data_IF_033686830799
#
_entry.id   IF_033686830799
#
_cell.length_a   1.000
_cell.length_b   1.000
_cell.length_c   1.000
_cell.angle_alpha   90.00
_cell.angle_beta   90.00
_cell.angle_gamma   90.00
#
_symmetry.space_group_name_H-M   'P 1'
#
loop_
_entity.id
_entity.type
_entity.pdbx_description
1 polymer ?
#
# COMPACT_ATOMS: atom_id res chain seq x y z
N UNK A 1 31.19 -25.83 -8.25
CA UNK A 1 31.67 -25.01 -9.38
C UNK A 1 30.22 -23.93 -9.06
N UNK A 2 30.66 -22.55 -8.33
CA UNK A 2 29.36 -21.72 -8.24
C UNK A 2 29.46 -20.40 -9.22
N UNK A 3 28.89 -20.45 -10.32
CA UNK A 3 29.18 -19.59 -11.35
C UNK A 3 28.07 -19.33 -11.64
N UNK A 4 27.26 -17.82 -11.87
CA UNK A 4 26.27 -17.26 -12.95
C UNK A 4 24.48 -17.06 -12.40
N UNK A 5 24.55 -16.98 -11.47
CA UNK A 5 22.83 -17.00 -11.24
C UNK A 5 22.76 -15.59 -10.73
N UNK A 6 23.15 -14.55 -10.93
CA UNK A 6 23.19 -13.25 -9.85
C UNK A 6 23.10 -12.43 -10.68
N UNK A 7 23.02 -12.30 -11.87
CA UNK A 7 23.08 -10.66 -12.41
C UNK A 7 21.68 -10.61 -12.83
N UNK A 8 20.75 -11.89 -13.65
CA UNK A 8 19.50 -11.48 -13.97
C UNK A 8 18.03 -11.60 -12.86
N UNK A 9 18.56 -12.14 -11.89
CA UNK A 9 17.68 -12.18 -10.40
C UNK A 9 17.61 -10.67 -9.90
N UNK A 10 18.75 -10.49 -9.77
CA UNK A 10 18.99 -8.53 -9.54
C UNK A 10 18.04 -7.74 -10.36
N UNK A 11 18.63 -7.93 -11.53
CA UNK A 11 17.59 -7.11 -13.20
C UNK A 11 16.66 -7.22 -12.98
N UNK A 12 15.87 -8.37 -12.83
CA UNK A 12 14.48 -8.60 -12.86
C UNK A 12 13.91 -7.99 -11.27
N UNK A 13 14.23 -8.50 -10.72
CA UNK A 13 14.04 -7.19 -8.54
C UNK A 13 13.82 -6.08 -9.00
N UNK A 14 14.38 -5.39 -9.91
CA UNK A 14 14.40 -3.98 -10.00
C UNK A 14 13.39 -3.33 -10.85
N UNK A 15 12.93 -4.27 -12.42
CA UNK A 15 12.07 -3.82 -13.54
C UNK A 15 10.85 -4.03 -12.38
N UNK A 16 10.47 -5.35 -11.87
CA UNK A 16 9.37 -5.40 -10.73
C UNK A 16 8.68 -4.27 -10.01
N UNK A 17 9.97 -3.59 -9.37
CA UNK A 17 9.89 -2.97 -8.71
C UNK A 17 9.39 -1.61 -9.15
N UNK A 18 9.67 -1.19 -10.81
CA UNK A 18 9.57 -0.05 -11.21
C UNK A 18 7.94 0.25 -11.86
N UNK A 19 7.64 -1.95 -12.56
CA UNK A 19 6.49 -2.21 -12.54
C UNK A 19 5.36 -2.04 -11.54
N UNK A 20 5.82 -2.34 -10.28
CA UNK A 20 4.92 -1.98 -9.47
C UNK A 20 4.49 -0.47 -8.79
N UNK A 21 5.30 0.83 -9.18
CA UNK A 21 5.33 1.67 -8.87
C UNK A 21 4.40 2.33 -10.00
N UNK A 22 4.46 1.83 -11.22
CA UNK A 22 3.47 2.39 -12.54
C UNK A 22 2.13 1.90 -12.46
N UNK A 23 1.83 0.97 -11.50
CA UNK A 23 0.64 0.48 -11.36
C UNK A 23 0.27 -1.24 -12.82
N UNK A 24 1.44 -1.61 -13.32
CA UNK A 24 1.21 -2.09 -14.15
C UNK A 24 0.88 -3.64 -13.88
N UNK A 25 -0.44 -4.15 -15.04
CA UNK A 25 -0.60 -5.18 -14.56
C UNK A 25 0.37 -6.47 -14.83
N UNK A 26 0.46 -7.56 -13.62
CA UNK A 26 1.37 -8.32 -13.82
C UNK A 26 1.59 -9.14 -14.95
N UNK A 27 0.27 -9.49 -16.23
CA UNK A 27 0.80 -10.21 -17.25
C UNK A 27 0.87 -9.14 -18.36
N UNK A 28 1.34 -8.11 -18.57
CA UNK A 28 2.01 -6.87 -18.79
C UNK A 28 3.66 -6.79 -18.50
N UNK A 29 3.04 -6.65 -17.48
CA UNK A 29 5.06 -6.63 -17.07
C UNK A 29 5.57 -8.02 -17.41
N UNK A 30 4.91 -9.10 -17.10
CA UNK A 30 5.52 -10.20 -17.94
C UNK A 30 6.20 -10.20 -19.22
N UNK A 31 5.01 -9.94 -19.86
CA UNK A 31 5.31 -9.65 -21.54
C UNK A 31 6.68 -8.70 -21.80
N UNK A 32 6.64 -7.05 -20.94
CA UNK A 32 7.69 -6.41 -21.32
C UNK A 32 8.78 -6.92 -20.97
N UNK A 33 8.91 -7.73 -19.50
CA UNK A 33 10.37 -8.48 -19.11
C UNK A 33 10.73 -8.94 -19.96
N UNK A 34 9.82 -10.07 -20.89
CA UNK A 34 10.37 -11.35 -21.42
C UNK A 34 10.77 -10.93 -22.50
N UNK A 35 10.17 -9.79 -23.20
CA UNK A 35 10.52 -9.11 -24.21
C UNK A 35 11.71 -8.40 -24.31
N UNK A 36 11.97 -7.58 -23.18
CA UNK A 36 13.09 -7.30 -23.07
C UNK A 36 14.40 -8.14 -22.61
N UNK A 37 14.27 -9.20 -21.88
CA UNK A 37 15.38 -10.04 -21.83
C UNK A 37 15.61 -10.79 -23.71
N UNK A 38 14.51 -11.19 -24.19
CA UNK A 38 14.72 -11.83 -25.76
C UNK A 38 15.81 -10.66 -26.42
N UNK A 39 15.60 -9.16 -26.05
CA UNK A 39 16.16 -8.41 -26.94
C UNK A 39 17.84 -8.44 -26.31
N UNK A 40 17.96 -8.55 -25.21
CA UNK A 40 19.37 -8.77 -24.46
C UNK A 40 20.15 -10.37 -24.55
N UNK A 41 18.89 -11.32 -25.63
CA UNK A 41 19.79 -12.42 -25.95
C UNK A 41 19.95 -13.37 -24.45
N UNK A 42 19.29 -13.13 -23.66
CA UNK A 42 19.23 -14.07 -22.50
C UNK A 42 18.19 -15.27 -22.75
N UNK A 43 17.00 -14.90 -22.76
CA UNK A 43 15.75 -16.24 -23.99
C UNK A 43 15.91 -16.21 -25.15
N UNK A 44 15.70 -17.54 -25.61
CA UNK A 44 15.87 -17.91 -27.23
C UNK A 44 14.45 -18.39 -27.49
N UNK A 45 13.87 -18.38 -28.76
CA UNK A 45 12.75 -19.39 -28.30
C UNK A 45 13.23 -20.98 -28.34
N UNK A 46 14.71 -21.35 -28.23
CA UNK A 46 14.73 -22.68 -28.41
C UNK A 46 15.53 -22.88 -26.40
N UNK A 47 15.83 -21.92 -25.89
CA UNK A 47 16.03 -21.70 -24.29
C UNK A 47 14.72 -20.67 -23.45
N UNK A 48 14.01 -21.96 -23.20
CA UNK A 48 12.42 -20.98 -22.44
C UNK A 48 12.41 -20.94 -21.03
N UNK A 49 13.43 -21.38 -20.10
CA UNK A 49 14.04 -21.72 -19.06
C UNK A 49 13.84 -20.67 -18.02
N UNK A 50 14.08 -19.21 -18.71
CA UNK A 50 14.40 -18.05 -18.09
C UNK A 50 12.90 -16.87 -18.62
N UNK A 51 12.10 -17.52 -19.04
CA UNK A 51 11.01 -16.51 -19.69
C UNK A 51 10.30 -16.35 -18.37
N UNK A 52 9.53 -14.65 -18.50
CA UNK A 52 9.42 -14.34 -17.07
C UNK A 52 8.06 -14.61 -17.17
N UNK A 53 7.41 -15.54 -16.61
CA UNK A 53 5.69 -15.79 -16.33
C UNK A 53 5.42 -14.38 -15.33
N UNK A 54 3.76 -14.94 -15.48
CA UNK A 54 3.39 -14.14 -14.74
C UNK A 54 3.32 -14.10 -13.03
N UNK A 55 3.32 -15.33 -13.21
CA UNK A 55 3.99 -15.74 -11.69
C UNK A 55 5.32 -15.12 -10.57
N UNK A 56 6.10 -15.28 -11.77
CA UNK A 56 7.49 -14.47 -11.39
C UNK A 56 7.28 -13.02 -11.35
N UNK A 57 6.66 -12.57 -11.45
CA UNK A 57 6.19 -11.29 -11.61
C UNK A 57 5.54 -11.27 -10.17
N UNK A 58 4.78 -11.95 -9.78
CA UNK A 58 3.75 -11.93 -8.72
C UNK A 58 5.12 -12.19 -7.61
N UNK A 59 5.90 -13.53 -7.79
CA UNK A 59 6.92 -13.46 -6.61
C UNK A 59 7.56 -12.17 -6.45
N UNK A 60 7.86 -11.82 -7.49
CA UNK A 60 9.25 -10.64 -7.24
C UNK A 60 8.39 -9.18 -6.40
N UNK A 61 7.20 -9.40 -6.41
CA UNK A 61 6.48 -8.57 -6.09
C UNK A 61 5.77 -8.72 -4.44
N UNK A 62 5.76 -9.51 -4.34
CA UNK A 62 5.71 -9.72 -2.61
C UNK A 62 6.95 -9.84 -2.36
N UNK A 63 7.72 -10.46 -2.74
CA UNK A 63 9.62 -10.45 -2.09
C UNK A 63 9.52 -9.25 -2.16
N UNK A 64 9.36 -7.97 -3.17
CA UNK A 64 9.74 -6.44 -3.15
C UNK A 64 9.18 -5.28 -1.73
N UNK A 65 7.84 -6.16 -1.74
CA UNK A 65 7.00 -5.85 -0.85
C UNK A 65 7.57 -6.19 0.87
N UNK A 66 8.04 -7.08 0.60
CA UNK A 66 8.11 -8.40 1.96
C UNK A 66 9.80 -7.28 2.31
N UNK A 67 10.55 -6.89 1.46
CA UNK A 67 11.87 -5.96 1.46
C UNK A 67 11.42 -4.48 2.30
N UNK A 68 10.63 -4.03 1.30
CA UNK A 68 10.11 -2.59 2.16
C UNK A 68 9.41 -2.81 3.27
N UNK A 69 8.46 -3.59 3.62
CA UNK A 69 8.37 -3.69 4.84
C UNK A 69 9.50 -4.35 5.69
N UNK A 70 10.07 -4.72 5.83
CA UNK A 70 11.32 -5.11 6.66
C UNK A 70 11.87 -4.22 7.07
N UNK A 71 12.67 -2.97 5.60
CA UNK A 71 13.03 -2.01 5.80
C UNK A 71 12.43 -0.96 6.85
N UNK A 72 11.42 -0.60 6.25
CA UNK A 72 10.30 0.26 7.10
C UNK A 72 9.94 -0.19 8.64
N UNK A 73 9.91 -1.58 8.85
CA UNK A 73 9.84 -1.74 10.20
C UNK A 73 10.73 -1.45 11.05
N UNK A 74 12.19 -1.57 10.19
CA UNK A 74 13.46 -1.71 11.05
C UNK A 74 13.47 -0.27 11.38
N UNK A 75 12.83 0.64 10.40
CA UNK A 75 12.79 2.45 10.99
C UNK A 75 12.17 2.83 11.90
N UNK A 76 11.20 1.70 12.31
CA UNK A 76 9.92 2.19 13.10
C UNK A 76 10.71 2.33 14.49
N UNK A 77 10.22 3.30 14.95
CA UNK A 77 10.39 3.70 16.50
C UNK A 77 9.08 2.77 16.97
N UNK A 78 9.01 2.42 18.44
CA UNK A 78 7.82 1.97 19.03
C UNK A 78 6.95 3.04 19.48
N UNK A 79 7.65 4.14 19.20
CA UNK A 79 6.58 5.41 19.67
C UNK A 79 5.64 5.81 17.95
N UNK A 80 6.17 5.16 16.81
CA UNK A 80 5.52 5.60 16.07
C UNK A 80 3.79 5.31 15.80
N UNK A 81 2.90 5.99 14.60
CA UNK A 81 1.69 6.36 14.70
C UNK A 81 1.16 5.97 13.50
N UNK A 82 0.64 4.74 12.83
CA UNK A 82 0.33 4.62 11.71
C UNK A 82 -0.96 4.74 11.51
N UNK A 83 -1.55 5.77 10.37
CA UNK A 83 -2.81 6.32 10.09
C UNK A 83 -3.04 5.34 8.91
N UNK A 84 -4.52 4.87 9.40
CA UNK A 84 -4.91 3.69 8.20
C UNK A 84 -6.40 4.67 7.90
N UNK A 85 -6.02 4.56 6.34
CA UNK A 85 -7.19 5.09 5.06
C UNK A 85 -7.98 3.57 5.02
N UNK A 86 -8.94 3.30 5.89
CA UNK A 86 -9.49 2.33 4.72
C UNK A 86 -10.66 2.09 4.05
N UNK A 87 -11.15 3.85 3.38
CA UNK A 87 -11.88 3.70 2.33
C UNK A 87 -12.83 4.32 2.79
N UNK A 88 -13.94 3.70 4.25
CA UNK A 88 -14.90 3.24 4.15
C UNK A 88 -15.96 4.69 3.94
N UNK A 89 -16.95 5.05 3.83
CA UNK A 89 -17.54 6.10 3.25
C UNK A 89 -19.25 5.54 3.89
N UNK A 90 -19.22 5.99 5.55
CA UNK A 90 -20.76 5.70 5.66
C UNK A 90 -21.76 6.76 5.74
N UNK A 91 -23.17 6.23 5.04
CA UNK A 91 -23.87 6.88 4.28
C UNK A 91 -25.20 7.09 5.12
N UNK A 92 -25.46 8.20 5.92
CA UNK A 92 -26.19 8.44 6.67
C UNK A 92 -27.32 9.46 6.32
N UNK A 93 -28.62 8.82 5.89
CA UNK A 93 -30.25 9.78 5.67
C UNK A 93 -30.22 10.62 7.08
N UNK A 94 -30.37 11.77 6.46
CA UNK A 94 -30.47 12.95 7.70
C UNK A 94 -31.80 13.68 7.04
N UNK A 95 -32.49 14.46 7.86
CA UNK A 95 -33.98 14.87 7.46
C UNK A 95 -33.27 16.58 7.98
N UNK A 96 -33.32 17.08 6.51
CA UNK A 96 -32.86 18.97 6.90
C UNK A 96 -34.17 19.84 6.39
N UNK A 97 -35.07 20.67 6.37
CA UNK A 97 -35.95 21.34 5.82
C UNK A 97 -37.24 20.20 5.40
N UNK A 98 -37.93 19.01 5.56
CA UNK A 98 -38.56 18.48 5.33
C UNK A 98 -37.73 17.33 4.26
N UNK A 99 -36.44 17.25 3.22
CA UNK A 99 -36.06 17.10 2.46
C UNK A 99 -35.22 16.02 3.21
N UNK A 100 -35.05 14.62 2.52
CA UNK A 100 -34.02 13.56 2.35
C UNK A 100 -32.56 14.13 2.04
N UNK A 101 -31.78 14.56 2.86
CA UNK A 101 -30.37 14.39 2.59
C UNK A 101 -29.54 13.52 2.89
N UNK A 102 -28.93 12.65 1.89
CA UNK A 102 -27.64 11.89 2.46
C UNK A 102 -26.44 12.49 2.42
N UNK A 103 -25.75 12.43 4.03
CA UNK A 103 -24.44 12.66 4.12
C UNK A 103 -23.64 11.62 4.02
N UNK A 104 -22.57 11.61 3.84
CA UNK A 104 -21.38 10.71 3.21
C UNK A 104 -20.15 11.16 4.60
N UNK A 105 -19.84 10.28 4.93
CA UNK A 105 -18.93 10.58 6.07
C UNK A 105 -17.81 9.54 6.08
N UNK A 106 -16.27 10.20 5.98
CA UNK A 106 -14.98 8.62 5.47
C UNK A 106 -14.94 8.80 7.63
N UNK A 107 -14.45 7.71 7.15
CA UNK A 107 -13.86 7.21 8.20
C UNK A 107 -12.61 6.79 8.45
N UNK A 108 -11.74 7.01 9.31
CA UNK A 108 -9.86 7.36 9.13
C UNK A 108 -9.75 5.95 10.72
N UNK A 109 -9.01 5.31 10.54
CA UNK A 109 -8.60 4.62 11.89
C UNK A 109 -7.27 4.88 11.69
N UNK A 110 -6.92 5.03 13.28
CA UNK A 110 -5.60 5.21 14.05
C UNK A 110 -5.25 4.19 14.47
N UNK A 111 -3.70 3.71 13.96
CA UNK A 111 -3.44 2.23 14.95
C UNK A 111 -2.18 2.62 15.22
N UNK A 112 -1.40 2.22 16.74
CA UNK A 112 -0.02 2.39 16.68
C UNK A 112 0.76 1.05 16.10
N UNK A 113 1.84 1.54 15.50
CA UNK A 113 2.62 0.17 15.37
C UNK A 113 3.92 0.50 16.10
N UNK A 114 4.70 -0.78 16.00
CA UNK A 114 4.44 -2.23 15.45
C UNK A 114 3.57 -2.77 16.14
N UNK A 115 2.52 -3.79 15.55
CA UNK A 115 1.52 -4.32 15.95
C UNK A 115 0.15 -4.25 15.81
N UNK A 116 0.22 -3.26 15.05
CA UNK A 116 -1.25 -2.49 14.93
C UNK A 116 -2.38 -2.64 15.31
N UNK A 117 -1.81 -2.26 16.63
CA UNK A 117 -3.39 -1.65 18.01
C UNK A 117 -4.01 -0.58 17.82
N UNK A 118 -5.50 -1.05 17.58
CA UNK A 118 -6.43 -0.02 17.20
C UNK A 118 -6.22 1.21 18.41
N UNK A 119 -6.04 2.58 18.24
CA UNK A 119 -6.12 3.90 19.19
C UNK A 119 -7.69 4.27 18.77
N UNK A 120 -8.07 4.51 17.73
CA UNK A 120 -9.45 4.76 17.35
C UNK A 120 -9.65 5.15 16.16
N UNK A 121 -11.04 6.20 16.05
CA UNK A 121 -10.87 6.22 14.21
C UNK A 121 -11.77 8.35 14.78
N UNK A 122 -11.96 8.39 13.42
CA UNK A 122 -12.19 9.66 13.25
C UNK A 122 -13.62 9.32 12.04
N UNK A 123 -14.29 10.23 12.51
CA UNK A 123 -15.60 10.69 10.90
C UNK A 123 -14.95 12.21 10.54
N UNK A 124 -14.88 12.29 9.26
CA UNK A 124 -15.34 13.27 8.47
C UNK A 124 -16.32 13.56 7.44
N UNK A 125 -16.84 14.52 7.56
CA UNK A 125 -18.41 14.67 6.86
C UNK A 125 -17.74 15.13 5.11
N UNK A 126 -16.40 15.82 5.31
CA UNK A 126 -15.94 15.98 3.70
C UNK A 126 -14.50 15.60 3.85
N UNK A 127 -13.94 15.51 2.62
CA UNK A 127 -12.89 14.69 2.12
C UNK A 127 -11.64 15.80 1.77
N UNK A 128 -11.72 17.27 2.83
CA UNK A 128 -10.82 18.17 2.63
C UNK A 128 -9.94 17.69 3.31
N UNK A 129 -8.29 18.37 3.18
CA UNK A 129 -7.55 17.62 3.64
C UNK A 129 -6.78 18.54 4.73
N UNK A 130 -7.08 19.64 4.77
CA UNK A 130 -7.41 20.30 5.53
C UNK A 130 -8.25 20.03 6.97
N UNK A 131 -9.54 19.69 6.64
CA UNK A 131 -10.37 19.33 7.39
C UNK A 131 -10.22 17.52 8.12
N UNK A 132 -9.83 17.24 7.35
CA UNK A 132 -9.09 15.58 7.81
C UNK A 132 -7.95 15.56 8.76
N UNK A 133 -6.81 17.10 8.68
CA UNK A 133 -5.88 16.86 9.28
C UNK A 133 -6.16 17.44 10.88
N UNK A 134 -7.27 18.58 10.81
CA UNK A 134 -7.62 19.26 11.97
C UNK A 134 -8.40 18.50 12.60
N UNK A 135 -9.28 17.39 12.19
CA UNK A 135 -10.00 16.32 13.07
C UNK A 135 -9.34 15.41 13.38
N UNK A 136 -8.13 15.49 12.91
CA UNK A 136 -7.07 14.32 13.32
C UNK A 136 -6.32 14.67 14.42
N UNK A 137 -5.68 15.85 14.65
CA UNK A 137 -5.27 16.44 15.37
C UNK A 137 -5.94 16.40 16.31
N UNK A 138 -6.78 16.93 16.59
CA UNK A 138 -7.79 17.25 17.95
C UNK A 138 -8.29 15.76 18.46
N UNK A 139 -8.38 15.26 17.84
CA UNK A 139 -8.51 13.76 18.29
C UNK A 139 -7.50 13.06 19.24
N UNK A 140 -6.23 13.14 18.47
CA UNK A 140 -4.89 12.48 19.25
C UNK A 140 -5.12 13.66 20.34
N UNK A 141 -4.93 15.14 20.06
CA UNK A 141 -4.59 16.44 21.75
C UNK A 141 -5.88 15.36 22.66
N UNK A 142 -6.78 15.08 22.01
CA UNK A 142 -7.68 14.42 23.21
C UNK A 142 -7.63 13.72 24.43
N UNK A 143 -6.98 12.53 23.14
CA UNK A 143 -6.68 10.94 23.92
C UNK A 143 -5.46 10.26 24.40
N UNK A 144 -4.16 11.23 24.09
CA UNK A 144 -3.38 11.13 25.15
C UNK A 144 -2.19 12.53 24.56
N UNK A 145 -1.58 12.55 25.86
CA UNK A 145 -0.83 14.20 25.74
C UNK A 145 0.63 13.70 25.25
N UNK A 146 0.76 12.03 25.78
CA UNK A 146 1.97 11.45 24.70
C UNK A 146 2.47 10.83 23.85
N UNK A 147 1.33 11.19 22.77
CA UNK A 147 0.78 10.92 21.47
C UNK A 147 1.89 12.15 20.68
N UNK A 148 3.28 11.95 20.25
CA UNK A 148 3.86 12.66 19.26
C UNK A 148 3.35 12.50 18.04
N UNK A 149 2.14 13.47 17.48
CA UNK A 149 2.35 13.82 16.15
C UNK A 149 3.05 14.23 15.33
N UNK A 150 4.25 14.69 15.56
CA UNK A 150 5.24 14.14 14.72
C UNK A 150 5.76 13.41 14.19
N UNK A 151 5.45 12.44 15.14
CA UNK A 151 5.58 10.80 14.57
C UNK A 151 4.95 10.33 13.68
N UNK A 152 3.62 10.59 13.43
CA UNK A 152 2.88 10.05 12.15
C UNK A 152 3.26 9.62 11.36
N UNK A 153 2.70 8.17 10.56
CA UNK A 153 3.03 8.09 9.10
C UNK A 153 1.87 6.97 8.24
N UNK A 154 1.51 8.03 7.29
CA UNK A 154 0.34 7.19 6.80
C UNK A 154 1.38 5.86 6.23
N UNK A 155 0.49 5.04 6.88
CA UNK A 155 0.71 3.37 6.03
C UNK A 155 -0.25 2.82 5.11
N UNK A 156 0.24 2.58 4.49
CA UNK A 156 -0.45 1.68 3.22
C UNK A 156 -0.77 0.27 3.72
N UNK A 157 -1.65 0.18 4.70
CA UNK A 157 -2.15 -1.35 4.93
C UNK A 157 -1.37 -2.11 6.31
N UNK A 158 -1.94 -2.63 7.19
CA UNK A 158 -1.70 -2.96 8.14
C UNK A 158 -1.38 -4.23 8.03
N UNK A 159 0.15 -5.09 7.99
CA UNK A 159 0.56 -6.87 8.49
C UNK A 159 -0.69 -7.63 9.00
N UNK A 160 -1.97 -7.68 9.25
CA UNK A 160 -2.31 -8.21 9.79
C UNK A 160 -2.21 -9.91 8.55
N UNK A 161 -1.59 -10.31 10.12
CA UNK A 161 -1.65 -11.82 9.29
C UNK A 161 -2.34 -12.98 8.92
N UNK A 162 -2.22 -13.18 7.36
CA UNK A 162 -2.83 -14.45 6.68
C UNK A 162 -4.42 -14.30 6.31
N UNK A 163 -4.92 -13.99 5.29
CA UNK A 163 -5.31 -14.43 4.25
C UNK A 163 -6.48 -13.30 3.56
N UNK A 164 -6.68 -13.74 2.09
CA UNK A 164 -7.27 -13.32 0.95
C UNK A 164 -7.63 -12.02 0.76
N UNK A 165 -6.88 -12.00 -0.38
CA UNK A 165 -7.60 -11.44 -2.06
C UNK A 165 -7.61 -10.08 -2.39
N UNK A 166 -7.02 -8.87 -2.44
CA UNK A 166 -6.88 -8.11 -3.61
C UNK A 166 -7.85 -6.93 -3.48
N UNK A 167 -7.76 -5.62 -3.68
CA UNK A 167 -7.70 -4.95 -4.33
C UNK A 167 -6.93 -3.31 -4.32
N UNK A 168 -6.72 -3.00 -5.21
CA UNK A 168 -5.54 -1.23 -5.14
C UNK A 168 -6.82 -0.52 -5.35
N UNK A 169 -6.94 0.69 -4.40
CA UNK A 169 -7.52 1.90 -4.04
C UNK A 169 -6.96 2.71 -4.99
N UNK A 170 -7.08 2.73 -6.29
CA UNK A 170 -6.64 3.93 -7.67
C UNK A 170 -7.33 5.39 -6.53
N UNK A 171 -6.31 6.45 -6.65
CA UNK A 171 -6.83 7.45 -6.60
C UNK A 171 -7.94 8.25 -7.61
N UNK A 172 -8.97 8.70 -6.97
CA UNK A 172 -10.05 9.13 -7.63
C UNK A 172 -9.49 10.49 -7.69
N UNK A 173 -8.67 11.21 -8.62
CA UNK A 173 -8.46 12.62 -8.12
C UNK A 173 -9.86 13.17 -8.34
N UNK A 174 -10.34 14.48 -7.06
CA UNK A 174 -10.89 15.25 -7.18
C UNK A 174 -10.37 16.69 -7.64
#
# INVERSE_FOLDING_TARGET
MILSFTPVVIKVLAAVRTLYRLGIPDRAGSAIVSAALQDVGIISESNVLNVVDRNKIRRGRTEARTILLSQVIKDYDHDQFGLCLDGRKDRTLSMEDNRRKVIIEEHISLVKEPGSEYIGHVSVNFGRAQIIGNNIYSFLSCVDNDIDVTKLVATEHLPTQVSKEVLYVTWNRF
#
